data_IF_010004999762
#
_entry.id   IF_010004999762
#
_cell.length_a   1.000
_cell.length_b   1.000
_cell.length_c   1.000
_cell.angle_alpha   90.00
_cell.angle_beta   90.00
_cell.angle_gamma   90.00
#
_symmetry.space_group_name_H-M   'P 1'
#
loop_
_entity.id
_entity.type
_entity.pdbx_description
1 polymer ?
#
# COMPACT_ATOMS: atom_id res chain seq x y z
N UNK A 1 23.85 5.14 -5.64
CA UNK A 1 23.68 6.93 -5.61
C UNK A 1 22.44 6.66 -5.64
N UNK A 2 21.29 6.00 -6.41
CA UNK A 2 19.49 5.67 -6.62
C UNK A 2 19.00 5.77 -5.14
N UNK A 3 19.46 4.66 -4.61
CA UNK A 3 18.74 4.32 -3.29
C UNK A 3 18.76 5.87 -1.90
N UNK A 4 19.53 6.41 -1.95
CA UNK A 4 20.05 7.43 -1.00
C UNK A 4 19.09 8.45 -1.47
N UNK A 5 18.90 8.92 -2.90
CA UNK A 5 18.12 10.06 -3.23
C UNK A 5 16.66 9.53 -3.08
N UNK A 6 15.93 8.09 -3.01
CA UNK A 6 14.65 7.63 -2.80
C UNK A 6 14.38 8.00 -1.63
N UNK A 7 15.42 7.87 -0.87
CA UNK A 7 14.97 8.09 0.45
C UNK A 7 14.94 9.28 1.24
N UNK A 8 16.01 9.97 0.81
CA UNK A 8 15.77 11.76 0.79
C UNK A 8 14.43 12.29 0.26
N UNK A 9 13.88 12.05 -0.87
CA UNK A 9 12.92 12.39 -1.14
C UNK A 9 11.80 12.09 -0.60
N UNK A 10 11.62 10.56 -0.10
CA UNK A 10 10.52 10.06 0.92
C UNK A 10 10.74 10.98 2.11
N UNK A 11 11.87 11.43 2.90
CA UNK A 11 11.29 12.03 4.05
C UNK A 11 11.31 13.35 3.98
N UNK A 12 11.80 14.04 2.76
CA UNK A 12 11.51 15.41 2.54
C UNK A 12 9.84 15.71 2.59
N UNK A 13 9.27 14.43 1.29
CA UNK A 13 8.14 14.41 1.10
C UNK A 13 7.07 14.00 2.90
N UNK A 14 7.79 13.59 3.58
CA UNK A 14 7.03 12.97 5.00
C UNK A 14 7.59 14.34 5.98
N UNK A 15 8.42 15.24 6.21
CA UNK A 15 8.82 15.95 6.89
C UNK A 15 7.97 17.66 5.95
N UNK A 16 7.53 17.57 4.91
CA UNK A 16 6.84 18.95 4.39
C UNK A 16 5.32 18.15 4.38
N UNK A 17 4.36 17.25 4.63
CA UNK A 17 3.07 17.04 4.98
C UNK A 17 2.79 16.81 6.80
N UNK A 18 3.98 16.48 7.48
CA UNK A 18 4.32 17.24 9.13
C UNK A 18 4.29 18.37 9.11
N UNK A 19 5.27 19.43 8.52
CA UNK A 19 4.90 20.81 8.61
C UNK A 19 3.41 21.64 7.95
N UNK A 20 3.01 20.76 7.11
CA UNK A 20 1.76 21.29 6.71
C UNK A 20 0.73 20.77 7.94
N UNK A 21 1.22 19.47 8.04
CA UNK A 21 -0.13 19.55 9.74
C UNK A 21 -0.33 20.25 10.85
N UNK A 22 1.06 20.82 11.14
CA UNK A 22 1.98 21.42 12.16
C UNK A 22 1.33 22.69 11.92
N UNK A 23 0.99 23.38 10.75
CA UNK A 23 0.84 24.93 10.34
C UNK A 23 -0.64 25.49 10.55
N UNK A 24 -1.59 24.38 10.95
CA UNK A 24 -2.91 24.48 11.29
C UNK A 24 -2.13 25.90 12.39
N UNK A 25 -2.98 27.04 12.49
CA UNK A 25 -3.17 27.90 12.85
C UNK A 25 -3.94 27.47 14.38
N UNK A 26 -3.52 27.66 15.47
CA UNK A 26 -4.34 27.52 16.53
C UNK A 26 -5.10 28.52 17.19
N UNK A 27 -6.82 28.21 16.24
CA UNK A 27 -7.58 29.09 16.47
C UNK A 27 -8.18 28.01 17.75
N UNK A 28 -7.90 28.42 18.66
CA UNK A 28 -8.53 28.35 19.90
C UNK A 28 -9.88 28.04 20.15
N UNK A 29 -10.15 26.61 20.01
CA UNK A 29 -11.59 26.67 19.71
C UNK A 29 -12.02 26.72 20.94
N UNK A 30 -13.30 27.94 20.70
CA UNK A 30 -14.28 28.40 21.50
C UNK A 30 -15.33 27.32 21.79
N UNK A 31 -15.54 26.34 23.12
CA UNK A 31 -16.23 25.68 22.98
C UNK A 31 -17.46 25.69 22.79
N UNK A 32 -17.78 25.59 21.67
CA UNK A 32 -19.58 25.47 21.87
C UNK A 32 -20.29 24.70 22.07
N UNK A 33 -21.28 25.00 23.75
CA UNK A 33 -21.71 23.92 24.63
C UNK A 33 -22.44 23.01 23.44
N UNK A 34 -22.52 21.88 24.11
CA UNK A 34 -22.92 20.56 23.74
C UNK A 34 -24.77 21.09 23.67
N UNK A 35 -25.45 21.15 22.87
CA UNK A 35 -26.90 21.24 22.30
C UNK A 35 -26.66 20.51 21.31
N UNK A 36 -27.66 19.98 21.38
CA UNK A 36 -28.31 18.94 20.73
C UNK A 36 -26.96 17.54 20.24
N UNK A 37 -27.67 16.04 20.98
CA UNK A 37 -27.10 14.87 20.66
C UNK A 37 -27.32 14.81 18.84
N UNK A 38 -26.32 15.43 18.08
CA UNK A 38 -26.74 14.80 16.45
C UNK A 38 -26.84 13.56 16.33
N UNK A 39 -27.61 12.89 16.48
CA UNK A 39 -27.50 11.21 16.45
C UNK A 39 -26.99 11.31 14.72
N UNK A 40 -25.38 10.23 14.92
CA UNK A 40 -24.77 10.12 13.56
C UNK A 40 -25.48 9.32 13.02
N UNK A 41 -25.83 9.57 11.72
CA UNK A 41 -26.61 8.28 11.09
C UNK A 41 -26.16 6.73 11.05
N UNK A 42 -26.74 5.96 11.07
CA UNK A 42 -25.81 4.70 10.90
C UNK A 42 -25.09 4.77 9.50
N UNK A 43 -25.77 4.80 8.27
CA UNK A 43 -24.78 5.33 7.36
C UNK A 43 -24.46 6.59 6.98
N UNK A 44 -23.14 6.88 6.64
CA UNK A 44 -23.00 8.39 6.93
C UNK A 44 -21.62 8.32 5.52
N UNK A 45 -21.89 7.95 4.18
CA UNK A 45 -21.37 7.91 3.30
C UNK A 45 -20.57 7.17 2.66
N UNK A 46 -20.20 7.18 1.62
CA UNK A 46 -18.95 6.03 1.08
C UNK A 46 -17.88 7.63 0.76
N UNK A 47 -16.35 7.09 0.15
CA UNK A 47 -15.57 7.44 0.06
C UNK A 47 -14.42 6.07 -0.80
N UNK A 48 -14.18 6.80 -1.73
CA UNK A 48 -13.43 6.51 -2.71
C UNK A 48 -11.78 7.02 -2.79
N UNK A 49 -11.03 6.20 -2.72
CA UNK A 49 -9.62 6.54 -2.62
C UNK A 49 -8.72 5.76 -3.77
N UNK A 50 -7.47 6.60 -4.00
CA UNK A 50 -6.09 6.20 -5.01
C UNK A 50 -5.22 6.59 -4.03
N UNK A 51 -4.43 5.56 -4.27
CA UNK A 51 -2.61 5.47 -3.62
C UNK A 51 -2.02 6.25 -4.74
N UNK A 52 -1.65 7.39 -3.98
CA UNK A 52 -0.21 8.21 -5.04
C UNK A 52 1.39 7.54 -4.51
N UNK A 53 1.40 6.92 -3.87
CA UNK A 53 3.21 6.18 -3.24
C UNK A 53 3.49 5.11 -4.78
N UNK A 54 2.57 4.41 -4.71
CA UNK A 54 2.61 3.14 -5.96
C UNK A 54 2.84 3.68 -7.28
N UNK A 55 1.94 4.58 -8.23
CA UNK A 55 2.80 5.10 -9.08
C UNK A 55 3.81 5.96 -9.19
N UNK A 56 3.99 6.41 -8.32
CA UNK A 56 5.71 7.05 -8.25
C UNK A 56 6.35 6.01 -8.14
N UNK A 57 6.83 5.10 -7.37
CA UNK A 57 7.26 3.96 -7.13
C UNK A 57 7.68 3.23 -8.48
N UNK A 58 7.07 3.27 -9.30
CA UNK A 58 6.82 2.29 -10.07
C UNK A 58 7.72 3.50 -11.61
N UNK A 59 7.53 4.78 -11.48
CA UNK A 59 8.29 5.97 -12.00
C UNK A 59 9.72 6.12 -11.87
N UNK A 60 10.06 5.67 -10.42
CA UNK A 60 11.25 5.56 -9.60
C UNK A 60 12.23 4.19 -9.19
N UNK A 61 11.50 3.18 -9.59
CA UNK A 61 11.93 2.06 -9.29
C UNK A 61 11.44 0.63 -10.59
N UNK A 62 12.09 -0.61 -10.54
CA UNK A 62 11.70 -1.61 -10.87
C UNK A 62 10.66 -2.43 -10.45
N UNK A 63 9.56 -1.47 -9.51
CA UNK A 63 8.60 -2.35 -9.32
C UNK A 63 7.53 -1.08 -8.49
N UNK A 64 6.22 -1.67 -8.36
CA UNK A 64 5.77 -0.63 -7.99
C UNK A 64 3.72 -0.95 -7.82
N UNK A 65 3.01 0.06 -7.63
CA UNK A 65 1.54 -0.83 -8.05
C UNK A 65 0.18 0.30 -8.24
N UNK A 66 -0.70 0.37 -8.65
CA UNK A 66 -1.80 0.89 -8.88
C UNK A 66 -2.63 0.55 -7.59
N UNK A 67 -3.42 1.55 -7.12
CA UNK A 67 -4.55 0.75 -6.19
C UNK A 67 -5.55 2.11 -5.95
N UNK A 68 -6.81 1.32 -6.02
CA UNK A 68 -8.29 2.24 -5.52
C UNK A 68 -8.63 1.25 -4.28
N UNK A 69 -9.72 1.98 -3.36
CA UNK A 69 -10.12 1.44 -2.31
C UNK A 69 -11.50 2.35 -2.68
N UNK A 70 -12.43 1.15 -1.85
CA UNK A 70 -13.90 1.86 -1.30
C UNK A 70 -14.18 1.56 0.10
N UNK A 71 -14.32 2.90 0.69
CA UNK A 71 -14.50 3.04 2.05
C UNK A 71 -15.74 3.11 2.83
N UNK A 72 -16.62 2.36 3.26
CA UNK A 72 -17.93 2.48 4.17
C UNK A 72 -18.24 3.11 5.39
N UNK A 73 -18.75 4.46 5.33
CA UNK A 73 -18.88 5.66 6.59
C UNK A 73 -19.86 4.59 7.17
N UNK A 74 -19.51 3.97 8.56
CA UNK A 74 -20.69 3.40 9.54
C UNK A 74 -20.87 4.22 10.79
N UNK A 75 -21.47 5.12 11.12
CA UNK A 75 -21.46 5.70 12.81
C UNK A 75 -19.96 6.83 12.37
N UNK A 76 -19.07 7.41 12.14
CA UNK A 76 -17.96 7.77 11.63
C UNK A 76 -17.21 7.10 12.71
N UNK A 77 -17.17 5.46 12.97
CA UNK A 77 -16.79 4.84 13.82
C UNK A 77 -15.80 3.67 13.20
N UNK A 78 -16.64 3.00 12.16
CA UNK A 78 -16.66 1.81 11.76
C UNK A 78 -16.64 2.10 10.18
N UNK A 79 -15.27 1.64 9.37
CA UNK A 79 -14.88 1.53 7.88
C UNK A 79 -14.87 0.51 7.24
N UNK A 80 -15.85 -0.34 6.79
CA UNK A 80 -15.44 -1.76 6.22
C UNK A 80 -14.95 -1.01 4.75
N UNK A 81 -13.96 -2.02 4.22
CA UNK A 81 -13.26 -1.29 3.20
C UNK A 81 -12.36 -2.37 2.00
N UNK A 82 -13.00 -1.75 1.15
CA UNK A 82 -12.63 -3.34 -0.10
C UNK A 82 -11.25 -2.14 -1.06
N UNK A 83 -10.57 -2.65 -1.07
CA UNK A 83 -9.35 -2.40 -1.98
C UNK A 83 -8.88 -3.27 -3.10
N UNK A 84 -8.32 -2.33 -4.39
CA UNK A 84 -8.59 -3.20 -5.46
C UNK A 84 -7.02 -2.63 -6.04
N UNK A 85 -5.97 -3.54 -6.44
CA UNK A 85 -4.78 -2.80 -7.66
C UNK A 85 -4.36 -3.77 -8.44
N UNK A 86 -3.26 -3.23 -9.24
CA UNK A 86 -2.63 -3.89 -9.62
C UNK A 86 -1.18 -3.18 -9.51
N UNK A 87 -0.17 -4.73 -9.10
CA UNK A 87 1.27 -4.45 -9.04
C UNK A 87 1.87 -5.23 -10.03
N UNK A 88 2.93 -4.23 -10.36
CA UNK A 88 4.10 -4.66 -11.61
C UNK A 88 5.73 -4.54 -10.78
N UNK A 89 6.44 -5.62 -11.02
CA UNK A 89 7.41 -5.61 -11.84
C UNK A 89 8.50 -6.20 -12.50
N UNK A 90 9.37 -5.24 -12.90
CA UNK A 90 10.80 -5.65 -14.22
C UNK A 90 11.70 -5.41 -13.83
N UNK A 91 12.61 -6.15 -12.77
CA UNK A 91 13.87 -6.12 -12.50
C UNK A 91 14.51 -6.88 -12.70
N UNK A 92 15.90 -5.78 -13.62
CA UNK A 92 17.32 -6.26 -13.53
C UNK A 92 18.51 -6.53 -12.63
N UNK A 93 18.72 -7.88 -11.83
CA UNK A 93 19.87 -7.83 -10.76
C UNK A 93 21.25 -8.03 -11.85
N UNK A 94 21.35 -6.91 -12.35
CA UNK A 94 23.13 -6.96 -12.78
C UNK A 94 24.34 -8.19 -11.93
N UNK A 95 24.13 -8.01 -10.43
CA UNK A 95 24.67 -9.02 -9.77
C UNK A 95 24.40 -10.90 -9.94
N UNK A 96 23.24 -10.82 -10.46
CA UNK A 96 22.76 -12.24 -10.37
C UNK A 96 22.43 -12.95 -11.64
N UNK A 97 22.76 -11.49 -12.72
CA UNK A 97 22.43 -11.70 -14.27
C UNK A 97 20.81 -12.20 -14.30
N UNK A 98 19.87 -11.86 -13.25
CA UNK A 98 18.54 -12.38 -13.20
C UNK A 98 17.57 -11.28 -13.85
N UNK A 99 17.11 -11.39 -14.93
CA UNK A 99 15.87 -11.05 -15.03
C UNK A 99 14.38 -11.66 -14.43
N UNK A 100 13.69 -10.57 -13.89
CA UNK A 100 12.61 -11.09 -13.21
C UNK A 100 11.12 -9.95 -13.27
N UNK A 101 9.99 -10.50 -14.52
CA UNK A 101 9.09 -9.65 -14.81
C UNK A 101 7.65 -10.56 -14.10
N UNK A 102 6.58 -10.00 -13.56
CA UNK A 102 5.42 -10.09 -13.11
C UNK A 102 4.83 -8.89 -13.46
N UNK A 103 3.10 -9.41 -13.26
CA UNK A 103 2.20 -7.87 -13.45
C UNK A 103 1.15 -8.73 -13.23
N UNK A 104 0.32 -8.29 -11.98
CA UNK A 104 -0.94 -8.91 -11.83
C UNK A 104 -1.77 -8.00 -11.00
N UNK A 105 -3.47 -8.33 -11.13
CA UNK A 105 -4.17 -7.70 -9.98
C UNK A 105 -4.21 -8.36 -8.69
N UNK A 106 -4.32 -7.74 -7.30
CA UNK A 106 -4.53 -8.23 -6.19
C UNK A 106 -6.08 -7.88 -5.58
N UNK A 107 -6.46 -8.15 -4.54
CA UNK A 107 -7.77 -7.61 -3.78
C UNK A 107 -7.07 -7.61 -2.45
N UNK A 108 -7.50 -6.66 -1.72
CA UNK A 108 -7.85 -6.92 -0.44
C UNK A 108 -9.12 -6.22 0.47
N UNK A 109 -9.60 -7.06 1.47
CA UNK A 109 -10.86 -6.96 2.42
C UNK A 109 -10.73 -6.51 3.61
N UNK A 110 -11.19 -5.42 4.14
CA UNK A 110 -10.62 -5.19 5.73
C UNK A 110 -11.41 -4.59 6.10
N UNK A 111 -11.18 -3.69 7.47
CA UNK A 111 -12.18 -3.08 8.17
C UNK A 111 -11.13 -2.35 9.20
N UNK A 112 -11.65 -1.07 8.59
CA UNK A 112 -11.26 0.68 9.80
C UNK A 112 -11.35 0.69 10.90
N UNK A 113 -11.14 1.22 11.92
CA UNK A 113 -11.98 2.15 13.03
C UNK A 113 -11.30 3.31 13.37
N UNK A 114 -12.17 4.04 13.50
CA UNK A 114 -11.70 5.39 13.87
C UNK A 114 -11.44 5.82 15.46
N UNK A 115 -10.30 5.43 15.76
CA UNK A 115 -10.05 5.86 17.52
C UNK A 115 -10.10 7.38 18.08
N UNK A 116 -10.36 8.76 17.24
CA UNK A 116 -10.28 9.32 17.92
C UNK A 116 -11.48 9.41 18.71
N UNK A 117 -11.42 10.13 19.89
CA UNK A 117 -12.59 10.52 20.44
C UNK A 117 -13.83 11.14 20.03
N UNK A 118 -13.11 12.35 19.05
CA UNK A 118 -14.58 12.99 18.61
C UNK A 118 -14.41 12.51 17.53
N UNK A 119 -15.94 11.92 17.12
CA UNK A 119 -15.71 11.16 15.97
C UNK A 119 -16.13 12.27 14.37
N UNK A 120 -16.32 13.33 15.17
CA UNK A 120 -16.85 14.67 14.02
C UNK A 120 -16.10 15.21 13.32
N UNK A 121 -14.60 15.30 13.98
CA UNK A 121 -13.24 15.88 13.78
C UNK A 121 -12.66 15.95 11.82
N UNK A 122 -12.25 17.16 11.61
CA UNK A 122 -11.46 17.03 10.47
C UNK A 122 -10.62 16.24 10.01
N UNK A 123 -9.60 15.06 11.18
CA UNK A 123 -9.08 14.20 11.30
C UNK A 123 -9.28 13.37 11.31
N UNK A 124 -9.16 12.22 10.53
CA UNK A 124 -9.54 10.72 11.39
C UNK A 124 -8.40 10.19 11.63
N UNK A 125 -7.84 9.34 13.01
CA UNK A 125 -6.93 8.04 13.04
C UNK A 125 -7.47 6.86 13.08
N UNK A 126 -7.38 5.81 12.35
CA UNK A 126 -7.78 4.59 12.06
C UNK A 126 -6.63 3.86 12.33
N UNK A 127 -7.06 2.85 13.27
CA UNK A 127 -6.46 1.22 13.17
C UNK A 127 -7.39 0.53 12.46
N UNK A 128 -6.76 -0.49 11.71
CA UNK A 128 -7.77 -1.67 10.93
C UNK A 128 -6.49 -2.66 10.43
N UNK A 129 -7.66 -3.78 9.96
CA UNK A 129 -6.70 -4.71 9.46
C UNK A 129 -7.16 -5.40 7.61
N UNK A 130 -6.55 -5.58 6.83
CA UNK A 130 -6.41 -6.14 5.93
C UNK A 130 -6.74 -7.82 5.62
N UNK A 131 -7.85 -8.50 4.95
CA UNK A 131 -7.15 -9.57 4.50
C UNK A 131 -6.30 -9.94 3.09
N UNK A 132 -5.76 -9.95 2.59
CA UNK A 132 -5.29 -9.85 1.36
C UNK A 132 -5.36 -11.00 0.67
N UNK A 133 -4.98 -11.22 -0.71
CA UNK A 133 -5.05 -11.84 -1.89
C UNK A 133 -4.46 -11.97 -3.08
N UNK A 134 -3.56 -12.21 -3.76
CA UNK A 134 -2.96 -12.40 -5.62
C UNK A 134 -2.93 -13.18 -6.23
N UNK A 135 -3.18 -13.69 -7.11
CA UNK A 135 -2.69 -15.22 -7.82
C UNK A 135 -2.05 -14.27 -8.99
N UNK A 136 -0.94 -14.80 -9.68
CA UNK A 136 -0.11 -14.43 -10.37
C UNK A 136 1.26 -14.80 -11.24
N UNK A 137 1.48 -14.60 -12.55
CA UNK A 137 2.41 -15.16 -13.20
C UNK A 137 3.87 -14.31 -13.46
N UNK A 138 4.75 -15.37 -13.18
CA UNK A 138 6.40 -14.40 -13.35
C UNK A 138 7.19 -15.33 -13.98
N UNK A 139 8.04 -14.27 -15.17
CA UNK A 139 9.37 -14.81 -15.59
C UNK A 139 10.08 -14.98 -15.00
N UNK A 140 11.06 -15.37 -15.51
CA UNK A 140 12.62 -15.32 -14.23
C UNK A 140 13.57 -15.92 -15.69
N UNK A 141 14.11 -14.84 -16.31
CA UNK A 141 15.45 -14.89 -17.87
C UNK A 141 16.64 -14.72 -17.14
N UNK A 142 17.55 -16.00 -16.53
CA UNK A 142 19.02 -15.62 -16.23
C UNK A 142 20.02 -16.02 -18.02
N UNK A 143 21.05 -14.35 -17.88
CA UNK A 143 21.21 -14.29 -19.14
C UNK A 143 23.25 -14.07 -18.70
N UNK A 144 23.89 -15.07 -19.77
CA UNK A 144 25.36 -15.12 -19.45
C UNK A 144 25.77 -15.55 -17.80
N UNK A 145 25.40 -16.23 -17.64
CA UNK A 145 25.84 -17.01 -15.90
C UNK A 145 26.65 -17.96 -16.50
N UNK A 146 27.74 -18.34 -16.21
CA UNK A 146 28.72 -19.08 -16.49
C UNK A 146 28.75 -20.45 -15.11
N UNK A 147 28.67 -21.52 -15.76
CA UNK A 147 29.26 -22.27 -14.44
C UNK A 147 30.30 -22.90 -13.91
N UNK A 148 30.40 -22.62 -12.43
CA UNK A 148 31.92 -22.33 -11.77
C UNK A 148 32.76 -23.87 -12.24
N UNK A 149 32.01 -24.62 -12.52
CA UNK A 149 32.54 -26.38 -12.69
C UNK A 149 33.21 -26.51 -14.11
N UNK A 150 32.27 -26.39 -14.62
CA UNK A 150 32.13 -27.04 -16.07
C UNK A 150 32.56 -25.49 -17.24
N UNK A 151 32.66 -23.91 -16.85
CA UNK A 151 33.04 -22.88 -17.06
C UNK A 151 32.67 -22.97 -18.81
N UNK A 152 31.14 -23.93 -18.62
CA UNK A 152 30.21 -22.92 -20.04
C UNK A 152 28.83 -22.56 -19.46
N UNK A 153 28.24 -21.66 -20.64
CA UNK A 153 27.08 -20.89 -20.41
C UNK A 153 26.08 -21.90 -19.68
N UNK A 154 25.58 -21.06 -18.57
CA UNK A 154 24.30 -22.02 -17.91
C UNK A 154 23.05 -20.87 -18.21
N UNK A 155 22.63 -20.62 -19.07
CA UNK A 155 21.19 -19.81 -19.33
C UNK A 155 20.50 -20.94 -18.95
N UNK A 156 19.48 -20.29 -18.00
CA UNK A 156 18.12 -20.28 -17.26
C UNK A 156 16.88 -19.55 -17.70
N UNK A 157 15.99 -20.36 -18.01
CA UNK A 157 14.58 -19.87 -17.99
C UNK A 157 13.73 -20.35 -17.67
N UNK A 158 13.11 -19.58 -17.33
CA UNK A 158 11.22 -20.01 -16.87
C UNK A 158 10.50 -19.37 -16.47
N UNK A 159 9.45 -19.36 -17.59
CA UNK A 159 8.23 -18.45 -18.34
C UNK A 159 6.97 -19.38 -17.70
N UNK A 160 5.99 -18.13 -17.19
CA UNK A 160 4.77 -18.39 -17.09
C UNK A 160 4.55 -19.18 -15.72
N UNK A 161 5.36 -19.09 -14.63
CA UNK A 161 5.88 -19.11 -13.46
C UNK A 161 4.14 -19.02 -12.65
N UNK A 162 3.44 -20.14 -12.23
CA UNK A 162 2.03 -19.42 -11.38
C UNK A 162 2.48 -20.07 -9.94
N UNK A 163 1.65 -17.79 -9.33
CA UNK A 163 1.87 -17.96 -7.74
C UNK A 163 0.69 -17.72 -7.49
N UNK A 164 0.54 -17.96 -6.06
CA UNK A 164 -0.57 -17.33 -5.19
C UNK A 164 0.44 -17.31 -3.94
N UNK A 165 -0.44 -15.82 -2.95
CA UNK A 165 0.03 -15.83 -1.95
C UNK A 165 -1.55 -15.05 -1.26
N UNK A 166 -1.96 -15.29 0.16
CA UNK A 166 -2.47 -14.51 0.76
C UNK A 166 -1.25 -14.22 1.90
N UNK A 167 -2.38 -13.23 2.73
CA UNK A 167 -1.31 -12.03 3.96
C UNK A 167 -2.12 -11.87 4.38
N UNK A 168 -2.10 -11.10 5.67
CA UNK A 168 -2.71 -10.10 6.57
C UNK A 168 -2.15 -9.10 6.52
N UNK A 169 -2.62 -7.58 6.55
CA UNK A 169 -2.25 -6.30 7.10
C UNK A 169 -3.23 -5.63 8.50
N UNK A 170 -1.83 -5.22 9.36
CA UNK A 170 -2.30 -4.41 10.28
C UNK A 170 -1.80 -3.06 9.71
N UNK A 171 -3.10 -2.01 9.86
CA UNK A 171 -2.81 -0.69 9.10
C UNK A 171 -3.04 0.67 10.34
N UNK A 172 -2.35 1.18 10.40
CA UNK A 172 -2.20 2.42 11.02
C UNK A 172 -2.36 3.66 9.75
N UNK A 173 -3.57 4.52 9.67
CA UNK A 173 -3.72 6.13 9.01
C UNK A 173 -3.82 6.53 9.62
N UNK A 174 -3.50 7.73 9.25
CA UNK A 174 -4.37 9.24 9.52
C UNK A 174 -4.79 10.04 8.27
N UNK A 175 -6.05 10.67 8.58
CA UNK A 175 -6.44 11.21 7.04
C UNK A 175 -7.53 12.72 7.17
N UNK A 176 -7.18 13.73 6.79
CA UNK A 176 -7.23 15.07 7.01
C UNK A 176 -8.46 15.34 5.58
N UNK A 177 -9.43 15.93 6.47
CA UNK A 177 -9.96 16.89 5.40
C UNK A 177 -9.74 18.21 5.28
N UNK A 178 -9.32 18.25 3.84
CA UNK A 178 -8.46 19.38 3.32
C UNK A 178 -9.86 20.43 2.61
N UNK A 179 -10.72 20.01 1.90
CA UNK A 179 -11.57 21.26 1.19
C UNK A 179 -12.94 20.23 0.22
N UNK A 180 -14.36 20.45 1.33
CA UNK A 180 -15.15 19.77 0.56
C UNK A 180 -15.25 18.66 0.89
N UNK A 181 -15.63 17.50 -0.23
CA UNK A 181 -15.27 16.50 0.08
C UNK A 181 -13.70 15.81 -0.17
N UNK A 182 -12.72 16.31 -0.12
CA UNK A 182 -11.78 15.70 -0.52
C UNK A 182 -10.89 15.88 0.50
N UNK A 183 -9.94 14.57 1.05
CA UNK A 183 -9.17 14.43 2.13
C UNK A 183 -7.90 13.58 1.65
N UNK A 184 -6.93 14.00 2.36
CA UNK A 184 -5.59 13.00 1.77
C UNK A 184 -4.98 12.44 3.24
N UNK A 185 -4.82 11.40 3.33
CA UNK A 185 -4.33 10.71 4.20
C UNK A 185 -2.26 9.84 3.87
N UNK A 186 -1.82 9.73 5.14
CA UNK A 186 -1.09 8.31 4.95
C UNK A 186 -1.95 6.93 5.65
N UNK A 187 -0.92 5.91 5.50
CA UNK A 187 -0.84 4.80 6.34
C UNK A 187 0.40 4.26 5.95
N UNK A 188 0.25 3.77 7.43
CA UNK A 188 1.89 2.34 7.55
C UNK A 188 1.09 1.07 7.63
N UNK A 189 1.36 0.22 6.55
CA UNK A 189 1.14 -1.09 7.11
C UNK A 189 2.19 -2.55 7.02
N UNK A 190 1.50 -2.86 8.17
CA UNK A 190 2.95 -3.96 8.49
C UNK A 190 1.92 -5.38 8.22
N UNK A 191 2.39 -6.15 7.05
CA UNK A 191 1.99 -7.29 6.01
C UNK A 191 2.79 -8.42 6.56
N UNK A 192 2.21 -9.65 6.64
CA UNK A 192 2.02 -10.96 7.63
C UNK A 192 1.93 -12.24 6.06
N UNK A 193 2.72 -12.70 5.59
CA UNK A 193 2.43 -13.62 4.96
C UNK A 193 1.97 -15.14 5.59
N UNK A 194 0.35 -15.33 5.08
CA UNK A 194 0.14 -16.61 5.85
C UNK A 194 0.50 -17.86 5.16
N UNK A 195 -0.47 -17.55 4.28
CA UNK A 195 0.19 -18.85 3.15
C UNK A 195 0.30 -18.47 1.75
N UNK A 196 1.39 -19.32 0.62
CA UNK A 196 1.77 -19.13 -0.17
C UNK A 196 2.32 -20.55 -1.07
N UNK A 197 1.71 -20.59 -2.28
CA UNK A 197 1.76 -21.72 -2.97
C UNK A 197 3.90 -21.72 -3.33
N UNK A 198 4.22 -23.11 -2.95
CA UNK A 198 5.77 -23.19 -3.22
C UNK A 198 5.94 -23.54 -4.67
N UNK A 199 6.87 -23.19 -5.14
CA UNK A 199 7.25 -23.36 -6.61
C UNK A 199 8.68 -24.75 -6.67
N UNK A 200 8.27 -25.05 -8.03
CA UNK A 200 9.55 -26.05 -7.78
C UNK A 200 11.08 -25.39 -8.25
N UNK A 201 10.46 -24.14 -9.20
CA UNK A 201 11.90 -23.21 -9.72
C UNK A 201 12.00 -21.77 -8.72
N UNK A 202 12.18 -21.99 -7.68
CA UNK A 202 12.62 -20.76 -6.57
C UNK A 202 11.47 -19.78 -6.17
N UNK A 203 11.53 -18.75 -5.55
CA UNK A 203 10.14 -18.20 -4.76
C UNK A 203 10.11 -16.57 -5.94
N UNK A 204 9.14 -16.10 -6.15
CA UNK A 204 9.04 -14.93 -6.94
C UNK A 204 10.24 -13.87 -5.80
N UNK A 205 10.32 -12.93 -6.89
CA UNK A 205 10.86 -11.95 -6.38
C UNK A 205 10.29 -11.22 -5.67
N UNK A 206 9.33 -10.59 -6.40
CA UNK A 206 7.63 -9.33 -6.10
C UNK A 206 6.99 -10.20 -6.30
N UNK A 207 5.79 -9.88 -5.19
CA UNK A 207 4.32 -10.03 -5.16
C UNK A 207 3.65 -9.03 -5.17
N UNK A 208 2.68 -8.88 -6.14
CA UNK A 208 1.80 -8.04 -6.56
C UNK A 208 1.06 -7.63 -5.33
N UNK A 209 1.06 -6.30 -5.39
CA UNK A 209 0.19 -5.81 -3.45
C UNK A 209 0.95 -5.90 -2.07
N UNK A 210 1.68 -7.36 -2.21
CA UNK A 210 2.51 -7.55 -1.15
C UNK A 210 3.94 -6.44 -1.14
N UNK A 211 4.40 -6.96 -2.08
CA UNK A 211 5.61 -6.51 -2.54
C UNK A 211 6.86 -7.21 -2.65
N UNK A 212 8.08 -6.85 -2.38
CA UNK A 212 9.64 -8.01 -2.34
C UNK A 212 9.39 -9.06 -1.52
N UNK A 213 9.45 -9.97 -1.96
CA UNK A 213 8.76 -11.51 -1.10
C UNK A 213 9.40 -11.88 0.31
N UNK A 214 9.03 -12.46 0.81
CA UNK A 214 9.21 -12.49 2.58
C UNK A 214 8.35 -12.86 3.09
N UNK A 215 8.19 -13.21 4.37
CA UNK A 215 7.54 -13.38 5.82
C UNK A 215 6.76 -12.19 5.97
N UNK A 216 7.32 -11.18 6.39
CA UNK A 216 6.84 -9.79 6.32
C UNK A 216 7.12 -8.67 6.04
N UNK A 217 6.74 -7.53 5.73
CA UNK A 217 6.81 -6.34 5.19
C UNK A 217 6.30 -5.08 6.02
N UNK A 218 6.85 -4.25 5.39
CA UNK A 218 6.32 -2.82 6.03
C UNK A 218 5.82 -2.11 4.59
N UNK A 219 4.75 -1.14 4.69
CA UNK A 219 4.83 -0.30 3.73
C UNK A 219 4.24 1.12 3.97
N UNK A 220 3.94 1.58 3.20
CA UNK A 220 3.45 3.20 3.28
C UNK A 220 2.55 3.43 2.18
N UNK A 221 1.53 3.90 2.48
CA UNK A 221 1.05 4.65 1.39
C UNK A 221 0.19 6.40 1.49
N UNK A 222 0.09 7.05 0.25
CA UNK A 222 -0.49 8.59 0.86
C UNK A 222 -1.77 8.42 -0.08
N UNK A 223 -2.76 8.42 0.65
CA UNK A 223 -4.13 8.33 -0.49
C UNK A 223 -4.66 9.76 -0.62
N UNK A 224 -5.35 9.70 -1.64
CA UNK A 224 -6.45 11.17 -1.71
C UNK A 224 -7.67 10.04 -1.74
N UNK A 225 -8.61 10.60 -1.07
CA UNK A 225 -10.35 10.15 -1.33
C UNK A 225 -11.14 11.31 -1.24
N UNK A 226 -11.90 10.98 -1.70
CA UNK A 226 -13.57 11.76 -2.13
C UNK A 226 -14.29 10.78 -1.15
N UNK A 227 -14.81 11.78 -0.44
CA UNK A 227 -16.06 11.25 0.37
C UNK A 227 -17.57 11.33 -0.40
N UNK A 228 -17.69 11.01 -0.27
CA UNK A 228 -19.76 11.09 -0.76
C UNK A 228 -20.65 11.00 -0.12
#
# INVERSE_FOLDING_TARGET
MLQRALSSFILKIIAISLILCAAEPLHAQKKVAATATDSIPFFNGIAVSADLIGPAQLMMSSYGQYQAALRVNLKNKWFPIAEVGYGKANADDVSTKLNYQTEAPYGRLGMDWNINKEKNDSYRIYAGFRYAYTSFKYDIDSHGVIDPVWKKPADFSAHHQQASQHWLELVFALDAKLWGALRMGWSVRYKRRLFHQQQEIGEPWYVPGFGRNGNSRLGGEFNITIEL
#
